data_IF_054455017476
#
_entry.id   IF_054455017476
#
_cell.length_a   1.000
_cell.length_b   1.000
_cell.length_c   1.000
_cell.angle_alpha   90.00
_cell.angle_beta   90.00
_cell.angle_gamma   90.00
#
_symmetry.space_group_name_H-M   'P 1'
#
loop_
_entity.id
_entity.type
_entity.pdbx_description
1 polymer ?
#
# COMPACT_ATOMS: atom_id res chain seq x y z
N UNK A 1 -13.62 -4.04 -15.01
CA UNK A 1 -14.15 -2.88 -16.14
C UNK A 1 -15.43 -3.07 -16.49
N UNK A 2 -16.41 -1.82 -15.49
CA UNK A 2 -17.48 -1.37 -15.97
C UNK A 2 -16.99 -0.06 -16.62
N UNK A 3 -16.57 0.08 -17.97
CA UNK A 3 -17.21 1.35 -19.00
C UNK A 3 -18.38 1.09 -18.68
N UNK A 4 -18.93 2.70 -18.16
CA UNK A 4 -20.41 3.22 -18.51
C UNK A 4 -20.64 3.52 -19.82
N UNK A 5 -21.22 2.42 -20.27
CA UNK A 5 -22.23 2.45 -21.37
C UNK A 5 -23.06 3.51 -21.87
N UNK A 6 -23.57 3.96 -20.64
CA UNK A 6 -24.44 5.40 -21.14
C UNK A 6 -23.41 6.66 -21.36
N UNK A 7 -22.36 6.80 -21.11
CA UNK A 7 -21.17 7.62 -21.90
C UNK A 7 -21.13 7.96 -23.47
N UNK A 8 -20.05 6.26 -23.97
CA UNK A 8 -20.13 6.34 -25.26
C UNK A 8 -21.39 6.19 -26.03
N UNK A 9 -22.29 5.95 -25.61
CA UNK A 9 -23.92 5.75 -25.68
C UNK A 9 -24.44 6.97 -26.30
N UNK A 10 -24.31 7.98 -25.30
CA UNK A 10 -24.33 9.45 -25.26
C UNK A 10 -23.99 9.90 -26.51
N UNK A 11 -22.42 9.71 -26.69
CA UNK A 11 -21.41 10.46 -27.90
C UNK A 11 -22.46 10.25 -28.95
N UNK A 12 -21.98 8.73 -29.21
CA UNK A 12 -22.43 7.80 -30.62
C UNK A 12 -23.97 8.54 -30.86
N UNK A 13 -24.84 8.97 -29.69
CA UNK A 13 -26.38 9.36 -30.01
C UNK A 13 -25.99 10.81 -30.49
N UNK A 14 -25.03 11.87 -30.12
CA UNK A 14 -24.87 12.97 -30.26
C UNK A 14 -24.36 13.31 -31.72
N UNK A 15 -23.23 12.40 -32.22
CA UNK A 15 -23.16 12.43 -33.59
C UNK A 15 -24.23 11.70 -34.93
N UNK A 16 -24.46 11.10 -34.48
CA UNK A 16 -25.98 10.21 -35.02
C UNK A 16 -26.78 11.14 -35.46
N UNK A 17 -26.99 12.05 -34.26
CA UNK A 17 -28.07 12.78 -33.67
C UNK A 17 -27.75 13.91 -34.86
N UNK A 18 -26.28 15.16 -34.89
CA UNK A 18 -25.90 15.65 -35.26
C UNK A 18 -25.70 15.31 -37.12
N UNK A 19 -25.22 13.92 -37.23
CA UNK A 19 -25.65 13.61 -38.47
C UNK A 19 -26.66 13.58 -39.39
N UNK A 20 -27.97 12.97 -38.42
CA UNK A 20 -29.03 12.77 -39.22
C UNK A 20 -30.07 14.32 -39.40
N UNK A 21 -30.03 14.96 -38.40
CA UNK A 21 -30.10 16.55 -38.44
C UNK A 21 -29.54 17.27 -39.21
N UNK A 22 -28.55 16.98 -39.79
CA UNK A 22 -27.57 17.56 -41.35
C UNK A 22 -28.20 16.86 -42.49
N UNK A 23 -28.18 15.29 -42.37
CA UNK A 23 -29.03 14.94 -43.75
C UNK A 23 -30.50 15.44 -43.43
N UNK A 24 -31.14 15.26 -42.87
CA UNK A 24 -32.69 16.00 -42.78
C UNK A 24 -32.72 17.73 -42.83
N UNK A 25 -31.51 18.60 -42.85
CA UNK A 25 -31.92 19.76 -43.23
C UNK A 25 -31.30 19.81 -44.52
N UNK A 26 -30.39 19.13 -45.23
CA UNK A 26 -29.96 18.69 -46.10
C UNK A 26 -31.43 18.48 -47.59
N UNK A 27 -32.18 17.83 -47.05
CA UNK A 27 -33.12 16.98 -48.05
C UNK A 27 -34.28 18.34 -47.57
N UNK A 28 -34.67 18.82 -46.66
CA UNK A 28 -35.79 19.50 -46.50
C UNK A 28 -35.28 21.05 -47.57
N UNK A 29 -33.96 21.08 -47.19
CA UNK A 29 -33.39 22.38 -48.41
C UNK A 29 -33.13 22.11 -50.14
N UNK A 30 -33.31 20.87 -50.57
CA UNK A 30 -33.88 20.31 -51.80
C UNK A 30 -34.93 20.63 -52.33
N UNK A 31 -36.31 20.43 -51.40
CA UNK A 31 -37.97 20.42 -51.10
C UNK A 31 -37.77 21.95 -51.66
N UNK A 32 -37.07 23.21 -50.97
CA UNK A 32 -37.80 24.44 -50.86
C UNK A 32 -37.18 25.11 -52.16
N UNK A 33 -36.30 24.39 -52.80
CA UNK A 33 -35.48 25.09 -53.89
C UNK A 33 -36.60 24.39 -55.25
N UNK A 34 -36.89 24.04 -55.15
CA UNK A 34 -38.22 24.01 -56.41
C UNK A 34 -39.77 24.88 -56.12
N UNK A 35 -39.45 25.83 -55.45
CA UNK A 35 -40.40 26.50 -55.17
C UNK A 35 -40.35 28.20 -55.54
N UNK A 36 -38.81 28.52 -55.82
CA UNK A 36 -38.81 29.80 -55.83
C UNK A 36 -38.82 30.77 -56.88
N UNK A 37 -39.76 31.27 -56.97
CA UNK A 37 -39.67 32.55 -58.07
C UNK A 37 -39.01 33.18 -58.23
N UNK A 38 -38.16 33.63 -59.32
CA UNK A 38 -36.70 34.86 -59.40
C UNK A 38 -36.51 35.84 -58.73
N UNK A 39 -35.61 35.29 -57.25
CA UNK A 39 -34.84 36.05 -56.32
C UNK A 39 -33.86 36.34 -57.06
N UNK A 40 -33.11 37.24 -57.11
CA UNK A 40 -31.83 37.67 -57.49
C UNK A 40 -30.89 37.21 -57.26
N UNK A 41 -29.84 36.74 -57.80
CA UNK A 41 -28.71 35.67 -57.55
C UNK A 41 -27.70 35.79 -56.08
N UNK A 42 -27.83 36.87 -55.71
CA UNK A 42 -27.18 37.81 -54.65
C UNK A 42 -27.95 37.19 -53.27
N UNK A 43 -29.17 37.34 -52.78
CA UNK A 43 -29.73 36.93 -51.95
C UNK A 43 -30.20 35.65 -51.76
N UNK A 44 -30.54 34.69 -52.59
CA UNK A 44 -29.59 33.15 -52.97
C UNK A 44 -27.87 32.92 -52.16
N UNK A 45 -26.95 33.71 -52.87
CA UNK A 45 -25.75 33.53 -51.88
C UNK A 45 -25.78 34.01 -50.81
N UNK A 46 -26.34 35.19 -50.20
CA UNK A 46 -26.16 35.25 -48.82
C UNK A 46 -27.03 34.41 -47.99
N UNK A 47 -28.48 33.89 -48.27
CA UNK A 47 -28.79 32.52 -47.71
C UNK A 47 -27.70 31.62 -47.43
N UNK A 48 -27.07 31.17 -48.74
CA UNK A 48 -26.20 30.03 -48.51
C UNK A 48 -25.29 30.30 -47.23
N UNK A 49 -24.15 31.39 -47.51
CA UNK A 49 -23.43 31.66 -46.36
C UNK A 49 -23.46 31.89 -45.41
N UNK A 50 -24.92 32.72 -45.21
CA UNK A 50 -24.98 32.63 -43.49
C UNK A 50 -25.24 31.29 -42.96
N UNK A 51 -25.69 30.08 -43.94
CA UNK A 51 -26.23 28.80 -42.86
C UNK A 51 -24.98 28.31 -42.96
N UNK A 52 -24.00 28.06 -44.22
CA UNK A 52 -22.46 27.55 -43.98
C UNK A 52 -22.25 28.18 -42.40
N UNK A 53 -22.10 29.23 -42.24
CA UNK A 53 -21.63 30.24 -41.08
C UNK A 53 -22.06 29.50 -39.76
N UNK A 54 -23.67 29.21 -39.67
CA UNK A 54 -24.32 28.31 -38.60
C UNK A 54 -23.60 27.17 -38.10
N UNK A 55 -23.42 26.40 -38.99
CA UNK A 55 -23.18 24.62 -39.17
C UNK A 55 -21.60 24.70 -39.14
N UNK A 56 -20.89 25.99 -39.67
CA UNK A 56 -19.43 25.74 -39.29
C UNK A 56 -19.06 25.98 -37.66
N UNK A 57 -19.85 27.35 -36.89
CA UNK A 57 -19.87 27.39 -35.62
C UNK A 57 -20.54 26.15 -34.95
N UNK A 58 -21.30 25.53 -35.17
CA UNK A 58 -22.20 24.27 -34.79
C UNK A 58 -20.88 23.20 -34.19
N UNK A 59 -20.61 23.08 -35.54
CA UNK A 59 -18.49 22.20 -35.23
C UNK A 59 -18.08 22.45 -34.83
N UNK A 60 -17.18 23.81 -34.85
CA UNK A 60 -16.65 24.47 -33.40
C UNK A 60 -17.06 24.40 -32.09
N UNK A 61 -18.49 24.42 -31.71
CA UNK A 61 -18.74 24.38 -30.67
C UNK A 61 -18.92 22.89 -30.36
N UNK A 62 -19.01 21.64 -30.88
CA UNK A 62 -18.72 20.30 -30.91
C UNK A 62 -17.69 20.03 -30.62
N UNK A 63 -16.95 20.30 -31.39
CA UNK A 63 -15.35 20.22 -30.99
C UNK A 63 -14.78 20.66 -30.11
N UNK A 64 -15.20 22.02 -29.23
CA UNK A 64 -14.50 22.14 -27.94
C UNK A 64 -15.32 21.63 -26.95
N UNK A 65 -16.54 21.26 -26.98
CA UNK A 65 -17.11 20.50 -26.08
C UNK A 65 -16.39 18.73 -25.82
N UNK A 66 -16.22 18.26 -26.80
CA UNK A 66 -15.07 16.79 -27.04
C UNK A 66 -14.22 17.14 -26.39
N UNK A 67 -13.30 17.96 -26.66
CA UNK A 67 -11.92 18.27 -26.10
C UNK A 67 -11.65 18.47 -24.78
N UNK A 68 -12.91 19.30 -24.43
CA UNK A 68 -13.20 19.35 -22.83
C UNK A 68 -13.69 18.27 -22.20
N UNK A 69 -14.20 16.77 -22.67
CA UNK A 69 -14.45 16.01 -21.99
C UNK A 69 -12.75 15.12 -21.62
N UNK A 70 -12.80 14.99 -22.81
CA UNK A 70 -11.19 14.05 -23.21
C UNK A 70 -10.28 14.79 -21.86
N UNK A 71 -9.82 15.72 -22.00
CA UNK A 71 -9.07 16.06 -20.87
C UNK A 71 -9.99 16.46 -19.50
N UNK A 72 -11.12 15.75 -18.94
CA UNK A 72 -11.30 15.43 -17.81
C UNK A 72 -11.49 14.08 -17.50
N UNK A 73 -11.79 13.10 -18.33
CA UNK A 73 -11.50 11.79 -18.80
C UNK A 73 -9.76 11.68 -18.36
N UNK A 74 -9.10 12.20 -18.65
CA UNK A 74 -7.19 11.95 -18.58
C UNK A 74 -7.00 11.65 -17.26
N UNK A 75 -7.48 13.16 -17.11
CA UNK A 75 -7.36 13.14 -15.21
C UNK A 75 -7.96 12.26 -13.89
N UNK A 76 -9.11 11.55 -14.72
CA UNK A 76 -10.38 10.24 -13.63
C UNK A 76 -9.33 9.69 -13.81
N UNK A 77 -8.68 9.18 -15.04
CA UNK A 77 -7.65 8.01 -15.42
C UNK A 77 -6.59 7.99 -14.91
N UNK A 78 -6.01 9.08 -14.69
CA UNK A 78 -4.81 8.92 -13.91
C UNK A 78 -4.84 9.06 -12.59
N UNK A 79 -6.31 9.65 -11.69
CA UNK A 79 -6.26 9.26 -10.51
C UNK A 79 -6.82 7.88 -9.81
N UNK A 80 -7.38 7.31 -10.73
CA UNK A 80 -8.11 5.60 -10.89
C UNK A 80 -6.36 4.67 -10.82
N UNK A 81 -5.85 5.35 -11.43
CA UNK A 81 -4.57 4.73 -12.34
C UNK A 81 -3.53 4.72 -10.50
N UNK A 82 -3.47 5.58 -10.09
CA UNK A 82 -2.90 6.11 -8.90
C UNK A 82 -3.64 5.68 -7.98
N UNK A 83 -4.44 5.65 -7.40
CA UNK A 83 -5.67 4.98 -6.43
C UNK A 83 -5.31 3.57 -6.49
N UNK A 84 -5.24 2.58 -7.61
CA UNK A 84 -5.12 1.15 -8.19
C UNK A 84 -3.24 1.31 -7.82
N UNK A 85 -2.68 1.45 -8.21
CA UNK A 85 -1.27 1.75 -7.57
C UNK A 85 -1.01 1.45 -6.17
N UNK A 86 -1.66 2.59 -5.56
CA UNK A 86 -1.54 3.19 -3.96
C UNK A 86 -1.97 1.19 -3.33
N UNK A 87 -3.69 1.12 -3.68
CA UNK A 87 -4.57 -0.06 -3.66
C UNK A 87 -3.16 -1.51 -3.69
N UNK A 88 -2.64 -1.68 -4.90
CA UNK A 88 -1.88 -2.64 -4.84
C UNK A 88 -1.01 -2.41 -3.69
N UNK A 89 0.01 -1.75 -3.98
CA UNK A 89 1.07 -1.18 -2.97
C UNK A 89 0.60 -1.48 -1.23
N UNK A 90 -0.46 -1.64 -0.87
CA UNK A 90 -1.22 -1.57 0.32
C UNK A 90 -1.49 -3.25 0.66
N UNK A 91 -2.30 -3.58 -1.02
CA UNK A 91 -2.55 -5.30 -0.44
C UNK A 91 -1.48 -5.79 -0.26
N UNK A 92 -0.39 -6.19 -1.34
CA UNK A 92 0.93 -7.03 -2.03
C UNK A 92 1.67 -6.55 -1.07
N UNK A 93 1.65 -5.69 -0.09
CA UNK A 93 2.85 -5.24 1.09
C UNK A 93 3.77 -6.78 1.58
N UNK A 94 4.83 -6.34 2.04
CA UNK A 94 5.74 -7.31 2.74
C UNK A 94 5.40 -7.18 4.35
N UNK A 95 5.48 -8.75 4.82
CA UNK A 95 4.62 -8.24 6.13
C UNK A 95 5.90 -10.11 7.10
N UNK A 96 7.07 -8.85 8.01
CA UNK A 96 8.02 -9.65 8.19
C UNK A 96 6.99 -9.80 9.78
N UNK A 97 7.02 -11.21 10.30
CA UNK A 97 6.57 -11.62 11.28
C UNK A 97 7.75 -11.98 12.11
N UNK A 98 7.57 -12.03 13.75
CA UNK A 98 8.35 -12.88 14.50
C UNK A 98 7.51 -14.48 14.92
N UNK A 99 8.04 -15.49 14.20
CA UNK A 99 7.50 -16.72 14.36
C UNK A 99 7.34 -17.43 15.56
N UNK A 100 8.86 -17.64 15.49
CA UNK A 100 9.25 -18.86 16.58
C UNK A 100 10.12 -18.12 17.70
N UNK A 101 10.30 -17.93 19.05
CA UNK A 101 11.65 -17.97 19.26
C UNK A 101 11.87 -19.21 20.16
N UNK A 102 13.57 -19.39 19.99
CA UNK A 102 13.81 -21.06 21.01
C UNK A 102 14.63 -20.50 21.66
N UNK A 103 14.63 -21.33 23.24
CA UNK A 103 15.48 -20.81 24.07
C UNK A 103 14.87 -20.66 25.12
N UNK A 104 15.49 -20.00 26.60
CA UNK A 104 16.46 -19.41 26.60
C UNK A 104 17.73 -20.71 26.53
N UNK A 105 19.14 -20.43 25.47
CA UNK A 105 19.78 -21.41 25.86
C UNK A 105 21.07 -20.72 26.89
N UNK A 106 22.53 -21.43 26.88
CA UNK A 106 23.46 -20.90 27.49
C UNK A 106 24.61 -21.27 26.31
N UNK A 107 25.38 -19.94 26.78
CA UNK A 107 26.91 -20.85 25.58
C UNK A 107 27.95 -20.75 26.87
N UNK A 108 29.36 -21.12 26.28
CA UNK A 108 30.09 -21.77 27.69
C UNK A 108 30.63 -20.26 28.10
N UNK A 109 30.31 -19.22 27.64
CA UNK A 109 30.48 -18.06 28.78
C UNK A 109 29.69 -17.50 29.51
N UNK A 110 28.46 -18.33 29.45
CA UNK A 110 27.30 -18.52 30.50
C UNK A 110 26.74 -17.09 29.77
N UNK A 111 26.66 -16.56 28.64
CA UNK A 111 25.23 -16.07 28.51
C UNK A 111 24.21 -16.96 28.14
N UNK A 112 23.14 -15.98 28.36
CA UNK A 112 21.77 -16.34 27.61
C UNK A 112 21.67 -16.09 25.80
N UNK A 113 21.30 -16.81 25.79
CA UNK A 113 20.69 -16.84 23.81
C UNK A 113 19.25 -17.17 23.55
N UNK A 114 18.73 -16.48 22.19
CA UNK A 114 17.83 -17.49 21.83
C UNK A 114 17.73 -17.41 20.29
N UNK A 115 17.21 -18.40 19.83
CA UNK A 115 17.08 -18.49 17.89
C UNK A 115 15.83 -17.26 17.96
N UNK A 116 16.08 -16.24 17.28
CA UNK A 116 14.51 -15.37 16.86
C UNK A 116 14.68 -16.39 15.07
N UNK A 117 13.34 -16.43 14.70
CA UNK A 117 13.19 -17.03 13.16
C UNK A 117 12.13 -15.70 13.06
N UNK A 118 12.43 -15.23 12.17
CA UNK A 118 11.68 -14.11 11.13
C UNK A 118 11.21 -15.06 9.97
N UNK A 119 9.95 -14.64 9.72
CA UNK A 119 9.38 -15.09 8.68
C UNK A 119 8.68 -13.88 7.60
N UNK A 120 9.02 -14.09 6.53
CA UNK A 120 7.92 -13.06 5.30
C UNK A 120 6.54 -13.36 5.34
N UNK A 121 5.78 -13.39 5.66
CA UNK A 121 4.34 -13.84 5.60
C UNK A 121 3.39 -13.14 4.58
N UNK A 122 4.17 -12.04 4.13
CA UNK A 122 3.85 -11.13 3.06
C UNK A 122 3.70 -11.61 1.45
N UNK A 123 3.76 -10.84 0.54
CA UNK A 123 3.54 -11.61 -0.74
C UNK A 123 4.79 -10.99 -1.80
N UNK A 124 5.45 -10.16 -1.53
CA UNK A 124 6.36 -9.27 -1.93
C UNK A 124 7.27 -9.57 -0.80
N UNK A 125 8.71 -9.47 -1.30
CA UNK A 125 10.40 -9.47 -0.58
C UNK A 125 10.10 -8.51 0.24
N UNK A 126 11.26 -8.61 1.24
CA UNK A 126 11.26 -8.30 2.39
C UNK A 126 12.91 -8.10 2.82
N UNK A 127 13.21 -6.89 3.07
CA UNK A 127 14.81 -6.55 3.20
C UNK A 127 15.12 -6.21 4.68
N UNK A 128 15.60 -7.06 5.05
CA UNK A 128 15.90 -6.98 7.01
C UNK A 128 17.30 -6.07 6.89
N UNK A 129 17.12 -4.46 7.65
CA UNK A 129 18.22 -3.47 7.56
C UNK A 129 18.32 -3.33 8.89
N UNK A 130 17.75 -3.93 9.66
CA UNK A 130 18.24 -3.79 11.39
C UNK A 130 17.57 -4.50 12.07
N UNK A 131 18.10 -4.74 13.21
CA UNK A 131 17.45 -6.13 14.06
C UNK A 131 18.19 -5.40 15.48
N UNK A 132 17.02 -5.11 16.79
CA UNK A 132 17.41 -4.47 17.87
C UNK A 132 16.48 -5.83 18.47
N UNK A 133 17.38 -6.66 19.46
CA UNK A 133 16.54 -8.05 20.11
C UNK A 133 17.57 -7.90 21.06
N UNK A 134 16.60 -8.08 21.98
CA UNK A 134 17.78 -8.27 23.90
C UNK A 134 16.54 -9.51 24.84
N UNK A 135 17.37 -9.82 25.67
CA UNK A 135 16.65 -10.98 26.55
C UNK A 135 17.55 -10.28 27.87
N UNK A 136 15.88 -9.93 28.43
CA UNK A 136 16.51 -9.49 29.80
C UNK A 136 15.50 -10.24 31.04
N UNK A 137 15.63 -10.19 32.23
CA UNK A 137 14.47 -9.98 33.34
C UNK A 137 13.96 -8.78 33.76
N UNK A 138 12.99 -9.23 34.26
CA UNK A 138 11.68 -8.39 34.80
C UNK A 138 11.29 -8.81 35.91
N UNK A 139 11.38 -8.19 37.23
CA UNK A 139 10.53 -7.96 38.19
C UNK A 139 8.96 -8.52 37.97
N UNK A 140 8.51 -9.52 38.21
CA UNK A 140 6.93 -9.61 38.04
C UNK A 140 6.03 -8.33 38.69
N UNK A 141 6.92 -7.63 40.23
CA UNK A 141 5.81 -7.40 41.09
C UNK A 141 6.30 -5.72 40.66
N UNK A 142 7.82 -5.17 40.52
CA UNK A 142 7.85 -4.29 40.28
C UNK A 142 7.54 -3.67 38.90
N UNK A 143 7.71 -4.32 37.91
CA UNK A 143 8.08 -4.30 36.25
C UNK A 143 9.38 -3.77 36.23
N UNK A 144 10.26 -3.59 37.14
CA UNK A 144 11.88 -3.27 37.02
C UNK A 144 12.78 -3.84 36.33
N UNK A 145 13.11 -3.51 35.17
CA UNK A 145 14.51 -4.52 34.66
C UNK A 145 15.76 -4.53 35.52
N UNK A 146 16.10 -5.82 35.54
CA UNK A 146 17.32 -6.04 36.11
C UNK A 146 18.49 -5.42 35.67
N UNK A 147 19.76 -5.82 35.88
CA UNK A 147 20.81 -4.82 35.91
C UNK A 147 21.38 -6.43 34.89
N UNK A 148 22.35 -6.09 33.35
CA UNK A 148 22.66 -4.70 33.34
C UNK A 148 20.94 -3.69 32.38
N UNK A 149 20.11 -4.61 32.14
CA UNK A 149 18.99 -3.36 31.73
C UNK A 149 18.76 -4.31 30.80
N UNK A 150 17.92 -3.74 30.32
CA UNK A 150 17.17 -4.43 28.52
C UNK A 150 17.75 -3.05 27.13
N UNK A 151 18.50 -3.33 26.50
CA UNK A 151 18.96 -3.28 24.91
C UNK A 151 18.21 -3.75 24.17
N UNK A 152 16.98 -3.19 23.44
CA UNK A 152 16.84 -4.00 22.15
C UNK A 152 17.18 -2.80 20.84
N UNK A 153 17.76 -1.77 21.21
CA UNK A 153 17.97 -1.01 20.70
C UNK A 153 18.30 -1.62 19.27
N UNK A 154 17.69 -0.82 17.76
CA UNK A 154 17.62 -1.11 16.67
C UNK A 154 19.12 -1.22 15.87
N UNK A 155 20.26 -2.01 15.96
CA UNK A 155 21.12 -2.52 15.47
C UNK A 155 21.56 -2.45 13.96
N UNK A 156 22.04 -1.83 12.84
CA UNK A 156 22.41 -2.54 11.54
C UNK A 156 22.85 -3.62 11.23
N UNK A 157 22.20 -4.91 10.55
CA UNK A 157 22.65 -5.75 9.90
C UNK A 157 23.00 -5.88 8.80
N UNK A 158 23.87 -6.76 8.50
CA UNK A 158 24.43 -7.07 6.54
C UNK A 158 22.24 -7.07 5.93
N UNK A 159 22.45 -7.01 4.90
CA UNK A 159 20.66 -7.22 4.27
C UNK A 159 20.50 -8.33 4.34
N UNK A 160 19.51 -8.28 4.83
CA UNK A 160 18.77 -9.84 4.99
C UNK A 160 17.49 -10.23 3.84
N UNK A 161 17.40 -10.28 2.51
CA UNK A 161 16.25 -10.30 1.83
C UNK A 161 15.72 -11.93 2.11
N UNK A 162 14.43 -11.44 2.20
CA UNK A 162 13.04 -12.85 3.09
C UNK A 162 12.50 -12.52 1.57
N UNK A 163 12.57 -13.65 0.82
CA UNK A 163 11.49 -13.93 -0.01
C UNK A 163 10.03 -14.49 0.64
N UNK A 164 8.55 -14.27 -0.01
CA UNK A 164 7.93 -14.74 0.55
C UNK A 164 7.19 -16.04 0.61
N UNK A 165 7.22 -16.43 2.44
CA UNK A 165 7.07 -17.77 2.82
C UNK A 165 8.17 -17.69 3.20
N UNK A 166 9.50 -17.33 3.04
CA UNK A 166 10.53 -17.87 3.55
C UNK A 166 10.92 -17.28 4.88
N UNK A 167 11.76 -18.05 5.61
CA UNK A 167 12.18 -17.90 7.07
C UNK A 167 13.50 -17.75 7.11
N UNK A 168 14.58 -16.98 8.38
CA UNK A 168 15.48 -16.82 8.30
C UNK A 168 15.59 -17.12 10.07
N UNK A 169 16.55 -16.97 10.61
CA UNK A 169 17.08 -17.66 11.61
C UNK A 169 18.30 -16.65 12.57
N UNK A 170 17.95 -15.86 12.78
CA UNK A 170 19.21 -15.14 14.19
C UNK A 170 19.39 -15.50 15.50
N UNK A 171 20.74 -15.23 16.10
CA UNK A 171 20.68 -15.79 17.28
C UNK A 171 21.16 -14.58 18.31
N UNK A 172 20.46 -14.29 18.93
CA UNK A 172 20.37 -13.22 19.80
C UNK A 172 20.52 -13.67 21.35
N UNK A 173 21.83 -12.54 21.44
CA UNK A 173 22.32 -12.71 23.02
C UNK A 173 22.20 -11.89 24.16
N UNK A 174 21.81 -12.16 25.20
CA UNK A 174 21.68 -11.66 26.61
C UNK A 174 22.75 -9.96 26.10
N UNK A 175 22.52 -8.99 26.63
CA UNK A 175 23.55 -7.90 27.38
C UNK A 175 24.52 -8.50 27.71
N UNK A 176 24.31 -9.24 29.12
CA UNK A 176 25.42 -10.02 30.05
C UNK A 176 25.10 -11.17 30.47
N UNK A 177 25.97 -11.96 31.43
CA UNK A 177 26.36 -13.28 31.62
C UNK A 177 25.14 -13.51 32.86
N UNK A 178 24.42 -14.18 33.20
CA UNK A 178 23.34 -14.49 33.99
C UNK A 178 24.05 -14.54 35.03
N UNK A 179 23.48 -13.76 36.65
CA UNK A 179 24.01 -13.78 37.86
C UNK A 179 23.52 -14.56 38.88
N UNK A 180 24.03 -15.07 40.04
CA UNK A 180 23.76 -15.99 40.81
C UNK A 180 22.47 -15.17 41.43
N UNK A 181 22.33 -13.89 41.18
CA UNK A 181 20.67 -13.40 41.59
C UNK A 181 19.67 -13.32 40.61
N UNK A 182 19.80 -13.65 39.63
CA UNK A 182 19.22 -14.03 38.23
C UNK A 182 18.37 -15.38 38.09
N UNK A 183 19.77 -16.53 38.65
CA UNK A 183 18.87 -17.38 39.57
C UNK A 183 18.32 -17.64 39.84
N UNK A 184 18.45 -17.04 41.09
CA UNK A 184 18.01 -17.03 42.57
C UNK A 184 16.49 -16.65 42.70
N UNK A 185 16.28 -15.34 41.63
CA UNK A 185 15.23 -15.25 41.33
C UNK A 185 13.74 -16.02 40.56
N UNK A 186 14.53 -16.63 39.46
CA UNK A 186 14.34 -17.44 38.79
C UNK A 186 13.37 -18.57 39.38
N UNK A 187 14.16 -19.35 40.39
CA UNK A 187 13.64 -20.51 41.10
C UNK A 187 12.73 -20.12 42.11
N UNK A 188 12.48 -18.87 42.26
CA UNK A 188 11.13 -17.88 43.34
C UNK A 188 10.55 -17.21 42.64
N UNK A 189 10.50 -17.91 41.26
CA UNK A 189 9.61 -16.76 40.70
C UNK A 189 9.05 -15.62 40.97
N UNK A 190 10.04 -14.92 41.15
CA UNK A 190 10.20 -13.59 41.33
C UNK A 190 10.15 -12.99 40.07
N UNK A 191 11.25 -13.65 39.20
CA UNK A 191 11.63 -12.51 37.74
C UNK A 191 11.01 -13.79 36.41
N UNK A 192 10.32 -12.94 35.89
CA UNK A 192 9.98 -12.96 34.64
C UNK A 192 11.54 -12.46 33.28
N UNK A 193 11.60 -13.81 32.62
CA UNK A 193 12.37 -14.30 31.50
C UNK A 193 11.67 -13.17 30.09
N UNK A 194 12.10 -12.16 29.33
CA UNK A 194 11.81 -11.54 28.61
C UNK A 194 12.58 -11.33 27.29
N UNK A 195 12.12 -11.56 26.22
CA UNK A 195 12.40 -11.63 24.96
C UNK A 195 11.73 -10.29 24.49
N UNK A 196 12.27 -8.91 23.44
CA UNK A 196 12.15 -7.76 23.37
C UNK A 196 12.87 -7.39 22.15
N UNK A 197 12.06 -6.96 21.33
CA UNK A 197 13.13 -7.16 20.15
C UNK A 197 12.30 -5.99 18.87
N UNK A 198 13.18 -5.06 18.29
CA UNK A 198 12.24 -5.00 16.87
C UNK A 198 13.15 -5.08 15.80
N UNK A 199 12.52 -5.39 14.93
CA UNK A 199 12.95 -5.99 13.24
C UNK A 199 12.34 -4.63 12.62
N UNK A 200 13.62 -4.13 11.87
CA UNK A 200 13.47 -3.36 10.60
C UNK A 200 13.35 -3.55 9.51
N UNK A 201 12.36 -3.47 7.99
CA UNK A 201 12.65 -3.71 7.04
C UNK A 201 12.34 -2.81 6.31
N UNK A 202 12.70 -3.15 4.77
CA UNK A 202 12.39 -2.45 4.18
C UNK A 202 11.55 -2.93 2.93
N UNK A 203 10.48 -2.95 2.04
CA UNK A 203 10.05 -3.18 0.67
C UNK A 203 10.27 -2.91 -0.23
N UNK A 204 10.15 -3.49 -1.41
CA UNK A 204 11.03 -3.53 -2.65
C UNK A 204 10.66 -2.38 -3.31
N UNK A 205 9.82 -1.20 -2.59
CA UNK A 205 9.90 0.25 -3.08
C UNK A 205 10.79 1.14 -2.46
N UNK A 206 11.34 0.77 -1.13
CA UNK A 206 12.15 1.45 -0.26
C UNK A 206 11.56 2.40 0.90
N UNK A 207 10.69 1.52 1.20
CA UNK A 207 9.43 1.93 2.43
C UNK A 207 10.10 0.91 3.83
N UNK A 208 10.94 1.73 4.73
CA UNK A 208 10.92 1.17 6.19
C UNK A 208 9.47 0.75 6.91
N UNK A 209 9.61 -0.17 7.32
CA UNK A 209 8.75 -0.72 7.91
C UNK A 209 9.18 -1.40 9.29
N UNK A 210 8.29 -1.66 10.50
CA UNK A 210 9.04 -2.09 11.67
C UNK A 210 8.10 -2.92 12.08
N UNK A 211 8.85 -4.25 13.01
CA UNK A 211 7.75 -5.17 13.58
C UNK A 211 8.63 -5.42 14.92
N UNK A 212 7.65 -5.20 16.17
CA UNK A 212 8.01 -5.42 17.29
C UNK A 212 7.32 -6.59 17.67
N UNK A 213 7.98 -7.28 19.26
CA UNK A 213 7.57 -8.39 19.93
C UNK A 213 8.20 -8.19 21.32
N UNK A 214 7.58 -8.40 22.50
CA UNK A 214 7.39 -8.77 23.57
C UNK A 214 7.22 -10.05 23.96
N UNK A 215 7.85 -11.00 24.39
CA UNK A 215 7.50 -12.22 24.89
C UNK A 215 8.18 -12.52 25.92
N UNK A 216 7.40 -13.36 26.89
CA UNK A 216 7.84 -13.65 28.18
C UNK A 216 8.12 -15.33 28.47
N UNK A 217 9.08 -15.77 29.06
CA UNK A 217 8.94 -16.97 29.66
C UNK A 217 9.08 -16.96 31.41
N UNK A 218 7.52 -17.59 31.59
CA UNK A 218 7.82 -17.47 33.19
C UNK A 218 7.83 -19.24 33.43
N UNK A 219 8.81 -19.86 33.26
CA UNK A 219 9.74 -21.49 33.90
C UNK A 219 8.36 -22.36 32.71
N UNK A 220 8.38 -22.08 31.61
CA UNK A 220 7.59 -23.10 30.86
C UNK A 220 8.75 -23.61 29.53
N UNK A 221 7.62 -24.09 28.37
CA UNK A 221 8.95 -24.71 27.71
C UNK A 221 9.20 -24.03 26.73
N UNK A 222 8.83 -22.40 26.56
CA UNK A 222 9.03 -21.61 25.72
C UNK A 222 8.36 -20.06 25.94
N UNK A 223 8.43 -18.99 24.97
CA UNK A 223 7.86 -17.85 25.20
C UNK A 223 6.73 -17.48 24.55
N UNK A 224 5.79 -16.97 25.52
CA UNK A 224 4.75 -16.96 25.25
C UNK A 224 4.69 -15.49 24.97
N UNK A 225 3.59 -14.96 23.43
CA UNK A 225 3.26 -13.55 23.39
C UNK A 225 2.69 -12.85 24.65
N UNK A 226 3.18 -11.60 24.33
CA UNK A 226 2.26 -10.45 25.68
C UNK A 226 0.76 -10.61 25.14
N UNK A 227 0.25 -10.37 26.02
CA UNK A 227 -1.33 -9.86 26.26
C UNK A 227 -1.36 -8.34 25.46
N UNK A 228 -0.62 -7.64 25.70
CA UNK A 228 -0.92 -6.28 25.27
C UNK A 228 -0.79 -6.51 24.06
N UNK A 229 -1.02 -5.86 22.94
CA UNK A 229 -1.52 -5.71 21.34
C UNK A 229 -0.49 -4.35 21.14
N UNK A 230 -0.13 -3.52 22.32
CA UNK A 230 0.86 -2.31 22.02
C UNK A 230 2.16 -2.96 22.26
N UNK A 231 2.53 -4.10 22.57
CA UNK A 231 4.23 -4.48 22.94
C UNK A 231 4.52 -5.73 22.02
N UNK A 232 3.15 -6.37 21.22
CA UNK A 232 3.51 -6.97 19.54
C UNK A 232 2.81 -6.20 18.75
N UNK A 233 3.65 -5.59 17.52
CA UNK A 233 2.73 -5.59 16.70
C UNK A 233 3.58 -5.39 15.17
N UNK A 234 2.66 -4.99 14.21
CA UNK A 234 3.24 -5.26 12.82
C UNK A 234 3.04 -4.14 11.77
N UNK A 235 3.82 -3.14 11.08
CA UNK A 235 2.86 -2.32 10.61
C UNK A 235 3.00 -2.91 8.88
#
# INVERSE_FOLDING_TARGET
>A
MNFRVPELLIGCLLTVAVLSIGLTLSSSFQHEVATAHAETVDERLARYTGWLAVLTAGLVAASVTQFYFLNRAEKTSQALARLAREEFVATHRPRVIVRFLQGPFHDDDGHEFYWLTLANVGETAATITDIGADLARRNIESGIWTIPGLDASPKPVSPIILESGQRHTVTITANGPVTDIDLLGDATGTFELCAVGCVRYEDGNGRTRETAFFRTNRGGEGFEASKNKEEEYED
#
